data_IF_739300600354
#
_entry.id   IF_739300600354
#
_cell.length_a   1.000
_cell.length_b   1.000
_cell.length_c   1.000
_cell.angle_alpha   90.00
_cell.angle_beta   90.00
_cell.angle_gamma   90.00
#
_symmetry.space_group_name_H-M   'P 1'
#
loop_
_entity.id
_entity.type
_entity.pdbx_description
1 polymer ?
#
# COMPACT_ATOMS: atom_id res chain seq x y z
N UNK A 1 18.81 24.24 -25.15
CA UNK A 1 18.07 24.05 -23.78
C UNK A 1 16.63 23.08 -24.00
N UNK A 2 16.15 22.52 -23.30
CA UNK A 2 14.99 21.85 -24.30
C UNK A 2 13.72 22.25 -23.39
N UNK A 3 13.11 22.96 -23.72
CA UNK A 3 11.50 23.15 -23.75
C UNK A 3 10.46 22.13 -24.45
N UNK A 4 10.55 20.61 -23.99
CA UNK A 4 10.18 19.68 -24.68
C UNK A 4 8.78 19.38 -24.39
N UNK A 5 8.23 19.27 -25.04
CA UNK A 5 6.49 18.62 -25.12
C UNK A 5 5.34 18.92 -24.44
N UNK A 6 4.71 20.34 -25.16
CA UNK A 6 3.05 20.41 -25.13
C UNK A 6 2.19 19.37 -25.42
N UNK A 7 2.40 18.22 -25.18
CA UNK A 7 2.04 17.19 -26.51
C UNK A 7 1.48 15.68 -25.66
N UNK A 8 0.85 15.92 -24.84
CA UNK A 8 0.09 14.63 -23.75
C UNK A 8 -1.23 15.27 -23.21
N UNK A 9 -1.92 16.38 -22.97
CA UNK A 9 -3.24 17.29 -23.29
C UNK A 9 -4.27 15.96 -24.12
N UNK A 10 -3.95 14.51 -24.16
CA UNK A 10 -4.88 13.46 -25.10
C UNK A 10 -5.98 13.49 -23.99
N UNK A 11 -6.76 13.97 -24.12
CA UNK A 11 -8.16 13.42 -23.94
C UNK A 11 -8.18 12.27 -22.89
N UNK A 12 -8.67 12.68 -21.92
CA UNK A 12 -9.05 11.72 -20.97
C UNK A 12 -10.34 11.27 -20.78
N UNK A 13 -10.83 10.51 -22.38
CA UNK A 13 -11.93 9.58 -22.02
C UNK A 13 -12.19 8.56 -21.54
N UNK A 14 -12.39 8.70 -20.43
CA UNK A 14 -13.06 7.81 -19.15
C UNK A 14 -13.84 7.27 -19.76
N UNK A 15 -13.65 5.86 -19.86
CA UNK A 15 -14.77 4.36 -20.68
C UNK A 15 -14.71 4.00 -19.50
N UNK A 16 -15.99 3.97 -18.22
CA UNK A 16 -16.40 2.85 -17.07
C UNK A 16 -17.19 1.83 -18.01
N UNK A 17 -15.90 1.00 -18.18
CA UNK A 17 -16.47 -0.22 -19.05
C UNK A 17 -17.00 -1.37 -18.14
N UNK A 18 -18.09 -1.94 -18.04
CA UNK A 18 -19.16 -2.66 -17.22
C UNK A 18 -18.28 -4.02 -18.64
N UNK A 19 -18.52 -5.07 -17.77
CA UNK A 19 -18.07 -6.52 -18.99
C UNK A 19 -17.16 -6.98 -18.15
N UNK A 20 -17.60 -8.21 -17.39
CA UNK A 20 -17.37 -9.34 -16.96
C UNK A 20 -18.10 -10.57 -17.69
N UNK A 21 -17.69 -10.95 -18.75
CA UNK A 21 -18.14 -12.61 -19.21
C UNK A 21 -17.45 -13.47 -18.90
N UNK A 22 -18.28 -14.18 -17.64
CA UNK A 22 -18.10 -15.35 -16.92
C UNK A 22 -17.58 -16.70 -18.14
N UNK A 23 -17.10 -17.26 -18.71
CA UNK A 23 -17.21 -18.47 -19.14
C UNK A 23 -16.82 -19.76 -18.61
N UNK A 24 -17.84 -20.16 -18.02
CA UNK A 24 -17.55 -21.47 -16.94
C UNK A 24 -16.96 -22.63 -17.87
N UNK A 25 -15.89 -23.12 -17.40
CA UNK A 25 -15.22 -24.41 -18.32
C UNK A 25 -14.71 -25.30 -16.81
N UNK A 26 -15.62 -26.11 -16.72
CA UNK A 26 -14.72 -27.10 -15.38
C UNK A 26 -13.97 -28.32 -16.32
N UNK A 27 -12.74 -28.51 -15.73
CA UNK A 27 -12.00 -29.26 -16.41
C UNK A 27 -11.63 -30.28 -15.07
N UNK A 28 -11.36 -31.79 -14.97
CA UNK A 28 -11.35 -32.28 -14.32
C UNK A 28 -9.75 -31.87 -14.06
N UNK A 29 -8.82 -31.99 -12.64
CA UNK A 29 -7.53 -30.98 -12.07
C UNK A 29 -7.29 -32.92 -12.02
N UNK A 30 -6.22 -33.32 -12.66
CA UNK A 30 -5.81 -34.62 -12.77
C UNK A 30 -3.84 -33.89 -13.13
N UNK A 31 -3.47 -33.30 -11.74
CA UNK A 31 -2.63 -32.91 -11.85
C UNK A 31 -1.27 -33.66 -11.42
N UNK A 32 -0.23 -34.28 -11.61
CA UNK A 32 0.85 -34.93 -11.36
C UNK A 32 1.38 -34.23 -10.18
N UNK A 33 1.91 -34.39 -9.34
CA UNK A 33 2.84 -33.63 -8.11
C UNK A 33 3.86 -32.66 -8.99
N UNK A 34 3.59 -31.21 -9.38
CA UNK A 34 5.19 -31.13 -9.71
C UNK A 34 5.26 -30.52 -8.47
N UNK A 35 6.82 -30.99 -7.49
CA UNK A 35 7.61 -30.68 -6.80
C UNK A 35 7.80 -29.22 -7.26
N UNK A 36 7.10 -28.24 -6.42
CA UNK A 36 7.81 -26.47 -6.39
C UNK A 36 9.07 -27.09 -5.59
N UNK A 37 9.80 -26.63 -6.64
CA UNK A 37 11.29 -26.18 -5.81
C UNK A 37 10.99 -24.87 -5.64
N UNK A 38 10.66 -24.52 -4.76
CA UNK A 38 10.74 -22.68 -4.41
C UNK A 38 12.27 -21.89 -4.84
N UNK A 39 12.49 -21.89 -6.49
CA UNK A 39 13.64 -20.80 -5.46
C UNK A 39 13.65 -19.69 -4.88
N UNK A 40 14.60 -20.09 -4.03
CA UNK A 40 14.66 -19.04 -2.73
C UNK A 40 14.36 -17.77 -3.66
N UNK A 41 13.41 -17.04 -3.17
CA UNK A 41 13.11 -15.94 -2.82
C UNK A 41 13.42 -15.18 -1.70
N UNK A 42 14.68 -15.42 -1.17
CA UNK A 42 14.89 -14.28 -0.16
C UNK A 42 14.36 -13.38 -0.05
N UNK A 43 13.15 -13.11 0.96
CA UNK A 43 12.43 -12.48 1.27
C UNK A 43 13.06 -10.82 1.90
N UNK A 44 14.07 -10.22 0.67
CA UNK A 44 14.30 -9.05 1.93
C UNK A 44 13.13 -8.16 2.32
N UNK A 45 12.39 -8.35 2.52
CA UNK A 45 11.17 -8.14 3.91
C UNK A 45 12.23 -6.99 4.91
N UNK A 46 12.39 -5.69 3.89
CA UNK A 46 11.86 -4.76 4.94
C UNK A 46 10.66 -5.05 4.96
N UNK A 47 10.02 -5.79 5.86
CA UNK A 47 8.68 -6.11 6.73
C UNK A 47 8.45 -5.04 7.03
N UNK A 48 7.48 -4.54 5.90
CA UNK A 48 6.87 -3.67 5.49
C UNK A 48 5.81 -2.50 6.89
N UNK A 49 6.27 -2.18 7.49
CA UNK A 49 6.38 -2.89 9.49
C UNK A 49 4.70 -2.65 8.99
N UNK A 50 3.94 -3.29 10.09
CA UNK A 50 2.59 -3.23 9.79
C UNK A 50 1.91 -2.04 10.69
N UNK A 51 0.79 -1.63 10.64
CA UNK A 51 -0.07 -0.36 11.69
C UNK A 51 0.28 -0.66 13.00
N UNK A 52 0.01 -1.97 13.35
CA UNK A 52 0.34 -2.29 14.66
C UNK A 52 1.57 -1.94 15.51
N UNK A 53 2.47 -1.95 14.88
CA UNK A 53 3.95 -1.74 15.21
C UNK A 53 4.27 -0.34 15.41
N UNK A 54 3.97 1.12 14.38
CA UNK A 54 3.72 2.19 14.48
C UNK A 54 2.79 2.41 15.69
N UNK A 55 1.73 1.95 16.17
CA UNK A 55 0.49 2.24 17.03
C UNK A 55 1.34 2.23 18.31
N UNK A 56 2.05 0.80 18.24
CA UNK A 56 3.48 0.95 19.44
C UNK A 56 4.23 1.55 19.46
N UNK A 57 4.56 2.64 18.08
CA UNK A 57 5.51 3.05 18.58
C UNK A 57 5.71 4.27 17.34
N UNK A 58 4.88 5.57 18.26
CA UNK A 58 4.50 6.85 17.20
C UNK A 58 5.35 7.67 16.86
N UNK A 59 6.61 8.07 18.02
CA UNK A 59 7.55 8.70 17.38
C UNK A 59 8.50 8.52 16.42
N UNK A 60 8.63 6.59 16.30
CA UNK A 60 9.23 6.42 14.71
C UNK A 60 8.06 6.54 14.09
N UNK A 61 7.05 6.21 13.82
CA UNK A 61 6.02 6.72 13.07
C UNK A 61 5.82 8.34 11.99
N UNK A 62 5.76 9.64 13.22
CA UNK A 62 6.54 10.77 12.94
C UNK A 62 7.07 10.71 11.93
N UNK A 63 8.45 10.42 12.48
CA UNK A 63 9.92 10.50 11.45
C UNK A 63 9.82 9.61 10.28
N UNK A 64 9.42 8.60 10.15
CA UNK A 64 8.97 7.73 8.72
C UNK A 64 8.12 8.75 8.06
N UNK A 65 6.84 9.57 8.31
CA UNK A 65 6.17 10.19 7.84
C UNK A 65 6.86 11.23 6.97
N UNK A 66 7.50 12.07 7.88
CA UNK A 66 8.75 13.40 7.83
C UNK A 66 9.61 12.58 6.30
N UNK A 67 10.26 11.00 6.75
CA UNK A 67 11.36 10.45 5.34
C UNK A 67 10.18 10.36 4.10
N UNK A 68 9.27 10.36 4.44
CA UNK A 68 8.23 10.18 3.16
C UNK A 68 7.73 11.10 2.31
N UNK A 69 7.55 12.41 3.17
CA UNK A 69 7.41 13.76 2.69
C UNK A 69 9.18 14.28 2.25
N UNK A 70 9.83 13.67 2.53
CA UNK A 70 11.00 14.57 2.10
C UNK A 70 11.53 13.25 0.48
N UNK A 71 10.42 12.22 0.32
CA UNK A 71 11.14 10.88 -1.03
C UNK A 71 12.16 10.53 -0.06
N UNK A 72 12.51 9.76 0.49
CA UNK A 72 13.47 9.12 1.13
C UNK A 72 12.99 7.42 1.17
N UNK A 73 12.00 7.54 1.80
CA UNK A 73 10.88 6.54 1.92
C UNK A 73 9.90 6.41 1.24
N UNK A 74 9.04 5.42 0.33
CA UNK A 74 8.30 5.65 -0.68
C UNK A 74 7.28 3.64 -0.12
N UNK A 75 6.36 3.37 -0.57
CA UNK A 75 5.48 2.89 -0.27
C UNK A 75 4.54 2.26 1.20
N UNK A 76 4.37 1.06 1.20
CA UNK A 76 3.57 0.71 1.55
C UNK A 76 3.66 0.84 3.68
N UNK A 77 4.77 1.40 3.98
CA UNK A 77 5.77 1.57 5.35
C UNK A 77 5.02 3.02 5.69
N UNK A 78 4.96 4.15 4.76
CA UNK A 78 4.67 4.90 4.73
C UNK A 78 2.78 5.60 5.30
N UNK A 79 1.99 4.42 4.41
CA UNK A 79 1.12 4.70 4.48
C UNK A 79 0.43 4.16 5.87
N UNK A 80 1.44 2.69 6.13
CA UNK A 80 0.75 2.11 7.55
C UNK A 80 1.04 3.23 8.58
N UNK A 81 2.55 4.00 8.84
CA UNK A 81 2.57 4.68 9.34
C UNK A 81 2.12 5.59 10.19
N UNK A 82 1.05 6.37 8.88
CA UNK A 82 0.52 7.41 8.66
C UNK A 82 -1.08 7.37 9.31
N UNK A 83 -1.44 5.89 8.76
CA UNK A 83 -2.49 5.23 9.81
C UNK A 83 -2.51 5.37 11.11
N UNK A 84 -1.61 5.23 11.62
CA UNK A 84 -1.37 4.86 13.00
C UNK A 84 -1.30 6.11 13.98
N UNK A 85 -0.42 7.01 13.08
CA UNK A 85 -0.22 8.24 13.76
C UNK A 85 -1.92 8.92 13.53
N UNK A 86 -2.41 8.58 13.07
CA UNK A 86 -4.17 9.22 12.73
C UNK A 86 -5.30 8.38 13.58
N UNK A 87 -5.10 7.45 14.01
CA UNK A 87 -5.85 6.73 14.62
C UNK A 87 -5.48 7.00 16.66
N UNK A 88 -3.97 6.73 16.52
CA UNK A 88 -3.44 7.54 17.53
C UNK A 88 -3.87 9.15 17.82
N UNK A 89 -3.59 9.82 17.37
CA UNK A 89 -4.48 11.47 17.84
C UNK A 89 -6.16 11.12 17.58
N UNK A 90 -6.80 10.74 17.01
CA UNK A 90 -8.09 10.60 16.25
C UNK A 90 -8.63 9.82 17.95
N UNK A 91 -7.73 9.12 18.69
CA UNK A 91 -8.22 8.50 20.10
C UNK A 91 -7.96 9.05 20.85
N UNK A 92 -7.19 10.04 20.87
CA UNK A 92 -7.10 11.30 21.68
C UNK A 92 -7.24 12.41 21.81
N UNK A 93 -8.33 12.80 20.48
CA UNK A 93 -9.11 13.45 20.43
C UNK A 93 -10.35 13.51 21.25
N UNK A 94 -10.67 12.06 20.99
CA UNK A 94 -11.95 11.60 21.47
C UNK A 94 -11.97 11.22 22.56
N UNK A 95 -10.82 10.88 22.88
CA UNK A 95 -10.72 10.85 24.90
C UNK A 95 -11.20 12.49 25.61
N UNK A 96 -10.35 13.48 24.62
CA UNK A 96 -10.48 14.66 25.28
C UNK A 96 -11.76 15.11 24.77
N UNK A 97 -12.87 14.98 23.78
CA UNK A 97 -13.96 15.37 23.54
C UNK A 97 -14.77 14.21 24.08
N UNK A 98 -14.47 13.35 25.21
CA UNK A 98 -15.35 12.87 25.95
C UNK A 98 -15.41 13.10 27.28
N UNK A 99 -13.88 13.66 27.65
CA UNK A 99 -13.96 13.90 28.88
C UNK A 99 -13.10 13.09 29.71
N UNK A 100 -11.99 12.20 29.26
CA UNK A 100 -11.19 11.18 29.56
C UNK A 100 -9.64 11.71 29.33
#
# INVERSE_FOLDING_TARGET
MARRSSSQLRRLRSASGSGFTLRPVILPVVAPSATSQGAGLTPTVSEARGTQYFEANIEEARELVAQCAAGSVRGQECANAEVAIVETEGKERFDAFMGR
#
